data_IF_497258416142
#
_entry.id   IF_497258416142
#
_cell.length_a   1.000
_cell.length_b   1.000
_cell.length_c   1.000
_cell.angle_alpha   90.00
_cell.angle_beta   90.00
_cell.angle_gamma   90.00
#
_symmetry.space_group_name_H-M   'P 1'
#
loop_
_entity.id
_entity.type
_entity.pdbx_description
1 polymer ?
#
# COMPACT_ATOMS: atom_id res chain seq x y z
N UNK A 1 -33.58 -21.38 13.02
CA UNK A 1 -33.88 -19.89 13.53
C UNK A 1 -33.99 -18.93 12.67
N UNK A 2 -35.08 -18.64 11.96
CA UNK A 2 -36.47 -17.83 12.39
C UNK A 2 -35.23 -16.10 12.34
N UNK A 3 -35.94 -15.26 11.02
CA UNK A 3 -37.15 -14.92 10.82
C UNK A 3 -37.15 -14.23 9.67
N UNK A 4 -37.91 -14.04 9.05
CA UNK A 4 -38.12 -12.89 7.47
C UNK A 4 -39.14 -12.03 8.80
N UNK A 5 -38.98 -10.85 8.06
CA UNK A 5 -40.00 -9.90 7.74
C UNK A 5 -39.94 -9.52 5.84
N UNK A 6 -40.57 -9.98 5.31
CA UNK A 6 -41.24 -8.97 4.46
C UNK A 6 -41.95 -7.99 4.29
N UNK A 7 -41.31 -6.85 3.90
CA UNK A 7 -42.47 -5.40 3.46
C UNK A 7 -41.40 -4.43 3.10
N UNK A 8 -41.70 -4.36 1.87
CA UNK A 8 -42.86 -3.79 1.24
C UNK A 8 -43.12 -3.50 -0.20
N UNK A 9 -43.74 -4.22 -1.10
CA UNK A 9 -43.94 -3.46 -2.63
C UNK A 9 -45.01 -2.84 -2.80
N UNK A 10 -45.35 -1.71 -2.83
CA UNK A 10 -45.36 -1.62 -4.35
C UNK A 10 -44.78 -0.64 -4.97
N UNK A 11 -44.80 -0.53 -6.78
CA UNK A 11 -45.80 -0.38 -7.53
C UNK A 11 -45.39 -0.98 -8.89
N UNK A 12 -46.10 -1.60 -9.88
CA UNK A 12 -45.60 -2.19 -11.21
C UNK A 12 -46.41 -0.93 -11.64
N UNK A 13 -45.35 -0.61 -12.59
CA UNK A 13 -45.46 0.69 -14.00
C UNK A 13 -44.83 0.53 -14.47
N UNK A 14 -44.80 -0.09 -15.99
CA UNK A 14 -43.70 -0.19 -16.87
C UNK A 14 -43.01 0.70 -17.50
N UNK A 15 -41.50 0.08 -18.77
CA UNK A 15 -40.87 0.74 -19.10
C UNK A 15 -39.58 0.52 -19.81
N UNK A 16 -39.95 -0.14 -20.88
CA UNK A 16 -38.76 -0.53 -21.22
C UNK A 16 -37.66 0.97 -21.68
N UNK A 17 -36.44 0.33 -21.13
CA UNK A 17 -34.83 0.91 -20.95
C UNK A 17 -34.01 0.49 -20.83
N UNK A 18 -33.43 0.01 -22.34
CA UNK A 18 -31.74 -0.11 -22.70
C UNK A 18 -31.35 1.23 -22.44
N UNK A 19 -30.56 1.65 -21.49
CA UNK A 19 -29.39 2.50 -20.68
C UNK A 19 -28.64 1.63 -20.22
N UNK A 20 -27.72 0.57 -20.90
CA UNK A 20 -26.48 0.64 -21.02
C UNK A 20 -25.51 1.82 -21.22
N UNK A 21 -25.21 2.65 -20.07
CA UNK A 21 -24.14 3.74 -20.22
C UNK A 21 -23.53 3.36 -18.94
N UNK A 22 -22.25 2.79 -19.98
CA UNK A 22 -21.41 2.62 -18.60
C UNK A 22 -20.62 3.28 -17.44
N UNK A 23 -20.98 3.00 -16.43
CA UNK A 23 -20.24 4.18 -15.85
C UNK A 23 -19.07 3.95 -16.02
N UNK A 24 -17.95 5.16 -15.97
CA UNK A 24 -17.06 5.20 -16.22
C UNK A 24 -16.13 4.88 -14.62
N UNK A 25 -15.92 3.56 -14.10
CA UNK A 25 -15.60 3.27 -12.81
C UNK A 25 -13.95 4.12 -12.47
N UNK A 26 -13.63 5.10 -12.73
CA UNK A 26 -12.82 5.44 -11.92
C UNK A 26 -12.40 5.14 -10.78
N UNK A 27 -11.62 3.81 -10.89
CA UNK A 27 -10.99 3.35 -9.78
C UNK A 27 -9.91 4.14 -9.38
N UNK A 28 -10.35 5.14 -8.28
CA UNK A 28 -9.28 5.74 -7.96
C UNK A 28 -9.17 4.73 -6.18
N UNK A 29 -7.45 4.91 -6.49
CA UNK A 29 -7.62 3.81 -5.60
C UNK A 29 -7.60 4.46 -3.93
N UNK A 30 -8.92 3.69 -3.35
CA UNK A 30 -9.29 3.94 -1.88
C UNK A 30 -7.98 4.37 -1.13
N UNK A 31 -7.59 5.21 -0.51
CA UNK A 31 -7.14 5.77 0.14
C UNK A 31 -7.62 4.79 2.01
N UNK A 32 -6.82 3.48 2.18
CA UNK A 32 -6.86 2.83 3.22
C UNK A 32 -6.27 3.60 4.61
N UNK A 33 -7.24 3.84 5.16
CA UNK A 33 -6.18 4.31 6.27
C UNK A 33 -6.20 3.27 7.50
N UNK A 34 -5.00 2.72 7.21
CA UNK A 34 -4.01 2.02 7.96
C UNK A 34 -2.85 2.41 8.56
N UNK A 35 -2.54 3.46 9.61
CA UNK A 35 -1.30 3.81 9.86
C UNK A 35 -0.40 4.30 8.54
N UNK A 36 -1.28 4.91 7.94
CA UNK A 36 -1.09 5.10 6.51
C UNK A 36 0.40 5.28 5.73
N UNK A 37 1.04 6.01 6.35
CA UNK A 37 2.73 6.44 5.81
C UNK A 37 3.68 5.43 5.66
N UNK A 38 3.38 4.27 7.05
CA UNK A 38 4.33 3.11 6.84
C UNK A 38 4.31 2.19 5.88
N UNK A 39 2.82 1.85 5.62
CA UNK A 39 2.23 1.01 5.00
C UNK A 39 1.90 0.99 3.50
N UNK A 40 2.59 2.35 3.37
CA UNK A 40 2.20 2.87 2.01
C UNK A 40 3.69 3.05 1.10
N UNK A 41 4.76 3.38 2.74
CA UNK A 41 5.92 3.38 2.43
C UNK A 41 6.45 1.50 1.99
N UNK A 42 6.15 0.20 2.52
CA UNK A 42 5.96 -0.52 2.29
C UNK A 42 5.68 -1.39 1.02
N UNK A 43 4.40 -0.61 0.64
CA UNK A 43 3.90 -1.12 -0.22
C UNK A 43 4.56 -0.42 -1.96
N UNK A 44 4.78 0.63 -1.81
CA UNK A 44 5.68 1.27 -2.88
C UNK A 44 7.07 0.85 -3.20
N UNK A 45 7.57 0.71 -1.96
CA UNK A 45 9.38 -0.35 -1.91
C UNK A 45 9.14 -1.59 -2.22
N UNK A 46 7.54 -2.46 -2.33
CA UNK A 46 6.98 -3.48 -2.94
C UNK A 46 6.82 -3.54 -4.25
N UNK A 47 6.94 -1.89 -4.97
CA UNK A 47 6.59 -2.45 -6.50
C UNK A 47 8.59 -2.24 -6.85
N UNK A 48 8.99 -2.98 -8.01
CA UNK A 48 9.75 -3.17 -8.44
C UNK A 48 10.24 -1.90 -9.35
N UNK A 49 11.35 -1.40 -9.32
CA UNK A 49 12.15 -0.12 -10.13
C UNK A 49 11.83 0.94 -8.60
N UNK A 50 12.32 2.36 -9.36
CA UNK A 50 12.31 3.24 -8.58
C UNK A 50 11.38 3.89 -7.43
N UNK A 51 11.07 4.11 -6.47
CA UNK A 51 10.06 4.44 -5.42
C UNK A 51 9.16 5.42 -5.91
N UNK A 52 9.94 6.55 -6.56
CA UNK A 52 9.57 7.37 -7.14
C UNK A 52 8.77 7.53 -8.43
N UNK A 53 8.60 6.32 -8.87
CA UNK A 53 8.38 6.16 -10.76
C UNK A 53 6.96 6.09 -10.48
N UNK A 54 5.72 6.24 -9.35
CA UNK A 54 5.17 6.43 -8.92
C UNK A 54 4.37 8.38 -8.58
N UNK A 55 3.45 8.52 -8.80
CA UNK A 55 3.17 10.15 -8.18
C UNK A 55 3.24 9.69 -6.98
N UNK A 56 2.13 8.89 -6.96
CA UNK A 56 1.48 8.27 -5.05
C UNK A 56 2.43 8.10 -4.07
N UNK A 57 3.78 7.28 -4.86
CA UNK A 57 4.99 6.86 -3.73
C UNK A 57 5.87 7.98 -3.39
N UNK A 58 5.73 9.20 -4.55
CA UNK A 58 6.53 10.25 -4.18
C UNK A 58 6.90 10.94 -2.93
N UNK A 59 5.44 11.35 -1.90
CA UNK A 59 5.14 11.91 -0.89
C UNK A 59 5.83 10.91 0.05
N UNK A 60 5.30 9.84 0.35
CA UNK A 60 5.89 8.72 1.12
C UNK A 60 6.90 8.26 1.31
N UNK A 61 7.88 8.05 0.13
CA UNK A 61 8.90 7.52 0.02
C UNK A 61 10.00 8.97 0.17
N UNK A 62 9.55 10.39 -0.10
CA UNK A 62 10.31 11.52 0.25
C UNK A 62 10.54 11.30 1.91
N UNK A 63 9.32 11.40 2.28
CA UNK A 63 8.95 11.35 4.02
C UNK A 63 10.32 10.04 4.26
N UNK A 64 10.40 9.32 4.03
CA UNK A 64 10.92 8.08 4.25
C UNK A 64 12.67 8.84 4.56
N UNK A 65 13.05 9.07 3.01
CA UNK A 65 14.66 9.24 3.21
C UNK A 65 14.97 10.60 4.40
N UNK A 66 13.82 11.47 4.40
CA UNK A 66 14.05 12.36 5.25
C UNK A 66 14.33 11.73 6.95
N UNK A 67 13.28 10.93 7.29
CA UNK A 67 13.30 10.18 8.34
C UNK A 67 14.68 9.61 8.86
N UNK A 68 14.88 8.65 7.70
CA UNK A 68 16.10 8.16 7.81
C UNK A 68 17.69 8.66 7.95
N UNK A 69 17.65 10.00 7.28
CA UNK A 69 18.51 10.77 7.11
C UNK A 69 18.65 11.95 8.38
N UNK A 70 17.79 11.88 9.08
CA UNK A 70 18.00 12.35 10.43
C UNK A 70 17.99 11.30 11.64
N UNK A 71 18.62 9.96 11.11
CA UNK A 71 18.36 8.94 12.10
C UNK A 71 17.11 8.42 12.33
N UNK A 72 16.11 8.98 11.90
CA UNK A 72 15.04 7.83 12.59
C UNK A 72 14.92 6.29 12.01
N UNK A 73 14.00 5.69 12.58
CA UNK A 73 13.79 4.41 12.07
C UNK A 73 12.91 4.19 11.17
N UNK A 74 13.09 2.80 10.31
CA UNK A 74 12.19 2.78 9.24
C UNK A 74 10.98 2.44 9.81
N UNK A 75 9.90 2.99 8.84
CA UNK A 75 8.34 3.08 9.73
C UNK A 75 8.04 1.34 9.68
N UNK A 76 6.75 1.26 11.02
CA UNK A 76 6.21 0.04 11.32
C UNK A 76 5.10 0.52 10.35
N UNK A 77 4.40 -1.30 9.86
CA UNK A 77 3.01 -1.21 9.43
C UNK A 77 2.47 -2.26 10.36
N UNK A 78 1.04 -1.90 11.08
CA UNK A 78 0.44 -3.10 12.38
C UNK A 78 -0.49 -2.93 10.98
N UNK A 79 -1.16 -2.33 10.54
CA UNK A 79 -2.58 -2.88 9.87
C UNK A 79 -2.67 -3.08 8.42
N UNK A 80 -1.80 -3.31 7.82
CA UNK A 80 -1.31 -4.33 6.63
C UNK A 80 -1.24 -5.57 6.68
N UNK A 81 -1.27 -6.43 7.59
CA UNK A 81 -0.21 -8.00 7.70
C UNK A 81 0.96 -8.06 7.64
N UNK A 82 1.43 -7.04 6.83
CA UNK A 82 3.28 -6.86 6.53
C UNK A 82 3.55 -6.36 7.54
N UNK A 83 4.88 -6.77 7.97
CA UNK A 83 5.59 -6.27 9.35
C UNK A 83 7.23 -6.70 8.23
N UNK A 84 7.74 -5.08 8.53
CA UNK A 84 9.10 -4.70 8.31
C UNK A 84 10.11 -5.11 9.03
N UNK A 85 11.24 -5.59 8.51
CA UNK A 85 12.27 -5.37 9.82
C UNK A 85 13.02 -4.68 9.14
N UNK A 86 14.03 -3.88 9.55
CA UNK A 86 15.04 -2.84 9.12
C UNK A 86 16.38 -2.77 10.27
N UNK A 87 17.80 -3.76 9.26
CA UNK A 87 18.82 -3.59 9.78
C UNK A 87 19.82 -2.53 8.75
N UNK A 88 20.00 -1.25 9.75
CA UNK A 88 21.85 -0.85 9.69
C UNK A 88 22.71 -1.61 8.83
N UNK A 89 23.19 -1.63 7.90
CA UNK A 89 24.44 -2.25 7.12
C UNK A 89 25.50 -1.02 7.38
N UNK A 90 25.03 0.17 6.85
CA UNK A 90 26.18 1.23 7.25
C UNK A 90 25.88 2.66 6.97
N UNK A 91 26.45 4.06 6.69
CA UNK A 91 25.61 4.66 7.40
C UNK A 91 24.97 5.23 6.56
N UNK A 92 24.37 4.49 5.35
CA UNK A 92 23.88 4.87 4.36
C UNK A 92 22.84 3.88 3.58
N UNK A 93 23.29 2.96 3.96
CA UNK A 93 23.02 1.29 3.86
C UNK A 93 21.79 0.96 4.83
N UNK A 94 20.79 0.55 4.51
CA UNK A 94 19.88 -0.21 4.81
C UNK A 94 19.57 -1.69 4.45
N UNK A 95 19.09 -2.82 5.14
CA UNK A 95 18.53 -3.84 4.85
C UNK A 95 16.97 -3.87 5.35
N UNK A 96 16.28 -4.14 4.62
CA UNK A 96 14.48 -4.26 4.87
C UNK A 96 14.18 -5.52 4.18
N UNK A 97 13.59 -6.47 5.84
CA UNK A 97 12.47 -7.24 5.03
C UNK A 97 11.31 -7.29 5.44
N UNK A 98 10.36 -7.34 4.67
CA UNK A 98 9.32 -7.44 5.02
C UNK A 98 8.62 -8.74 4.57
N UNK A 99 7.80 -8.98 5.75
CA UNK A 99 6.94 -10.46 5.22
C UNK A 99 5.41 -9.84 5.75
N UNK A 100 4.53 -10.44 4.57
CA UNK A 100 3.15 -10.18 4.32
C UNK A 100 2.32 -11.01 5.20
N UNK A 101 1.49 -10.57 5.08
CA UNK A 101 0.00 -11.61 5.72
C UNK A 101 0.29 -13.54 5.75
N UNK A 102 0.81 -13.57 4.39
CA UNK A 102 0.19 -15.07 3.68
C UNK A 102 1.65 -15.67 4.00
N UNK A 103 2.57 -14.91 4.71
CA UNK A 103 3.89 -15.52 5.31
C UNK A 103 5.05 -15.29 4.20
N UNK A 104 4.73 -14.93 3.08
CA UNK A 104 5.74 -14.40 1.63
C UNK A 104 6.28 -13.42 2.51
N UNK A 105 8.16 -13.83 2.15
CA UNK A 105 8.73 -12.46 2.68
C UNK A 105 9.66 -11.95 1.57
N UNK A 106 10.04 -10.67 1.45
CA UNK A 106 10.47 -9.76 0.72
C UNK A 106 11.88 -9.33 1.24
N UNK A 107 12.79 -8.86 0.82
CA UNK A 107 14.51 -8.80 1.26
C UNK A 107 14.86 -7.73 0.11
N UNK A 108 14.90 -6.53 0.40
CA UNK A 108 15.60 -5.10 0.17
C UNK A 108 17.03 -4.62 0.60
N UNK A 109 17.82 -3.91 -0.80
CA UNK A 109 18.65 -3.02 0.10
C UNK A 109 18.16 -2.01 -0.15
N UNK A 110 18.02 -1.04 0.61
CA UNK A 110 17.58 0.73 0.66
C UNK A 110 19.15 1.51 0.54
N UNK A 111 19.75 2.31 0.03
CA UNK A 111 21.13 3.18 -0.39
C UNK A 111 20.10 4.29 -0.30
N UNK A 112 20.31 5.38 0.91
CA UNK A 112 20.02 6.34 1.18
C UNK A 112 20.86 7.45 0.67
N UNK A 113 22.03 7.47 0.03
CA UNK A 113 23.05 8.01 -0.22
C UNK A 113 22.27 8.31 -2.17
N UNK A 114 22.19 7.43 -2.65
CA UNK A 114 21.79 7.48 -4.24
C UNK A 114 20.01 7.25 -4.07
N UNK A 115 19.29 7.28 -2.83
CA UNK A 115 17.89 6.51 -3.56
C UNK A 115 17.55 5.43 -4.01
N UNK A 116 18.05 4.44 -3.58
CA UNK A 116 18.11 3.08 -4.57
C UNK A 116 17.23 2.43 -3.63
N UNK A 117 16.54 1.37 -4.41
CA UNK A 117 16.03 0.32 -3.43
C UNK A 117 16.74 -0.88 -4.91
N UNK A 118 17.03 -2.47 -4.19
CA UNK A 118 17.27 -3.58 -4.70
C UNK A 118 16.86 -4.51 -4.04
N UNK A 119 16.04 -5.14 -4.96
CA UNK A 119 15.34 -6.05 -4.75
C UNK A 119 16.35 -7.52 -4.39
N UNK A 120 16.51 -8.15 -3.07
CA UNK A 120 17.51 -9.24 -2.97
C UNK A 120 16.80 -10.72 -3.00
N UNK A 121 15.74 -10.54 -2.98
CA UNK A 121 14.89 -12.31 -2.80
C UNK A 121 13.33 -11.43 -2.52
N UNK A 122 12.46 -12.38 -3.33
CA UNK A 122 10.99 -13.01 -2.98
C UNK A 122 10.77 -14.20 -2.22
#
# INVERSE_FOLDING_TARGET
>A
MFDRPLAKCPNLLGGLGLLAAGALATSAPQEAHASTWGCQVILCLATPGSPTTYAECVPPITKLWKTLALGGSFPSCSEGGVSAKTKKLSKTLYYVKSTQSDGTTSAYLINTKTSTVTTIGQ
#
